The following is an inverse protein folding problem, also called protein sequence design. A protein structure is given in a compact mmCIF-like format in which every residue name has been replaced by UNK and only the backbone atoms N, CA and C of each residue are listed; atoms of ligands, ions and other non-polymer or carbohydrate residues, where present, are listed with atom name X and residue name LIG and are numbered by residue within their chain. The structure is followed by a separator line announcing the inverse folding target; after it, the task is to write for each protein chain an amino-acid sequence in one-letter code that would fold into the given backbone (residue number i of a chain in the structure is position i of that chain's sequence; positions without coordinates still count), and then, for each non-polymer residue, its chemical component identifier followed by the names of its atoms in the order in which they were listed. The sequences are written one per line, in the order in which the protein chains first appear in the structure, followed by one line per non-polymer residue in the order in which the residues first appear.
data_IF_940683331873
#
_entry.id   IF_940683331873
#
_cell.length_a   1.000
_cell.length_b   1.000
_cell.length_c   1.000
_cell.angle_alpha   90.00
_cell.angle_beta   90.00
_cell.angle_gamma   90.00
#
_symmetry.space_group_name_H-M   'P 1'
#
loop_
_entity.id
_entity.type
_entity.pdbx_description
1 polymer ?
#
# COMPACT_ATOMS: atom_id res chain seq x y z
N UNK A 1 -14.67 19.00 -20.24
CA UNK A 1 -15.02 18.88 -18.91
C UNK A 1 -17.09 18.31 -19.06
N UNK A 2 -16.55 16.46 -18.31
CA UNK A 2 -17.51 15.85 -18.98
C UNK A 2 -18.28 15.86 -17.60
N UNK A 3 -19.95 15.98 -18.48
CA UNK A 3 -20.88 16.30 -17.58
C UNK A 3 -21.00 15.42 -16.55
N UNK A 4 -21.60 15.68 -15.10
CA UNK A 4 -21.76 14.58 -14.17
C UNK A 4 -22.33 13.95 -14.34
N UNK A 5 -22.33 12.65 -13.95
CA UNK A 5 -23.15 11.24 -13.65
C UNK A 5 -24.32 11.69 -12.61
N UNK A 6 -25.71 11.62 -13.20
CA UNK A 6 -26.67 11.24 -12.29
C UNK A 6 -26.96 10.22 -10.82
N UNK A 7 -26.59 10.93 -10.10
CA UNK A 7 -26.82 9.93 -9.04
C UNK A 7 -28.44 9.37 -8.77
N UNK A 8 -28.50 7.95 -9.12
CA UNK A 8 -30.01 7.84 -8.96
C UNK A 8 -29.78 7.02 -7.54
N UNK A 9 -31.15 7.45 -6.64
CA UNK A 9 -31.09 6.60 -5.25
C UNK A 9 -31.03 4.59 -5.42
N UNK A 10 -30.52 4.47 -3.96
CA UNK A 10 -30.21 2.88 -4.02
C UNK A 10 -30.05 2.61 -3.14
N UNK A 11 -31.09 1.80 -2.53
CA UNK A 11 -31.56 1.54 -0.92
C UNK A 11 -30.37 1.35 -0.24
N UNK A 12 -29.27 0.16 -0.94
CA UNK A 12 -28.21 -0.94 -0.57
C UNK A 12 -26.95 0.53 -0.51
N UNK A 13 -26.37 1.47 -1.02
CA UNK A 13 -25.71 2.84 -0.99
C UNK A 13 -26.90 3.83 0.48
N UNK A 14 -27.81 3.87 0.38
CA UNK A 14 -27.99 4.26 1.63
C UNK A 14 -28.16 3.89 2.62
N UNK A 15 -27.89 2.42 3.25
CA UNK A 15 -27.84 1.88 4.48
C UNK A 15 -26.53 1.45 4.51
N UNK A 16 -25.58 1.78 3.80
CA UNK A 16 -24.14 1.65 3.51
C UNK A 16 -23.80 2.63 4.03
N UNK A 17 -23.96 4.02 3.41
CA UNK A 17 -23.69 5.41 4.14
C UNK A 17 -24.17 4.93 5.75
N UNK A 18 -25.27 4.83 6.20
CA UNK A 18 -25.53 5.07 7.29
C UNK A 18 -25.06 4.68 8.16
N UNK A 19 -24.64 3.01 7.80
CA UNK A 19 -24.20 2.42 8.74
C UNK A 19 -22.38 2.95 9.00
N UNK A 20 -21.87 3.89 8.03
CA UNK A 20 -20.56 3.93 8.36
C UNK A 20 -20.95 5.53 9.32
N UNK A 21 -21.65 6.28 9.13
CA UNK A 21 -22.20 7.14 9.87
C UNK A 21 -22.06 6.86 11.46
N UNK A 22 -22.58 5.71 11.71
CA UNK A 22 -22.92 5.42 12.81
C UNK A 22 -21.40 4.50 13.85
N UNK A 23 -21.09 3.67 13.09
CA UNK A 23 -20.09 2.36 13.15
C UNK A 23 -18.66 2.76 12.97
N UNK A 24 -18.34 4.27 11.74
CA UNK A 24 -17.24 4.28 11.17
C UNK A 24 -16.82 3.76 9.80
N UNK A 25 -15.96 4.38 9.32
CA UNK A 25 -15.49 4.07 7.87
C UNK A 25 -14.82 2.82 8.24
N UNK A 26 -14.66 1.34 7.16
CA UNK A 26 -14.10 0.25 7.16
C UNK A 26 -12.22 0.92 6.98
N UNK A 27 -11.76 0.09 7.64
CA UNK A 27 -9.98 0.45 7.59
C UNK A 27 -9.80 0.03 6.21
N UNK A 28 -9.32 1.23 5.32
CA UNK A 28 -8.60 0.91 4.00
C UNK A 28 -7.82 -0.51 4.06
N UNK A 29 -8.04 -1.16 2.70
CA UNK A 29 -7.08 -2.08 2.37
C UNK A 29 -5.65 -1.76 2.41
N UNK A 30 -4.67 -2.33 3.26
CA UNK A 30 -3.54 -2.28 2.98
C UNK A 30 -3.06 -2.56 2.04
N UNK A 31 -2.37 -2.22 1.12
CA UNK A 31 -1.62 -2.90 -0.25
C UNK A 31 -0.72 -3.49 0.36
N UNK A 32 -0.22 -4.50 0.55
CA UNK A 32 0.34 -5.82 0.70
C UNK A 32 1.35 -5.27 -0.22
N UNK A 33 2.98 -4.72 0.34
CA UNK A 33 3.74 -4.60 -0.77
C UNK A 33 4.43 -6.16 -1.70
N UNK A 34 4.47 -5.98 -3.20
CA UNK A 34 5.03 -6.94 -4.05
C UNK A 34 6.28 -7.81 -3.69
N UNK A 35 6.07 -8.80 -3.55
CA UNK A 35 7.32 -9.83 -3.14
C UNK A 35 8.89 -8.91 -3.42
N UNK A 36 8.56 -8.67 -4.95
CA UNK A 36 10.08 -7.95 -5.30
C UNK A 36 10.53 -7.13 -4.72
N UNK A 37 9.54 -6.26 -3.91
CA UNK A 37 9.78 -4.71 -3.16
C UNK A 37 9.75 -5.19 -1.80
N UNK A 38 9.79 -6.20 -1.39
CA UNK A 38 9.93 -6.95 0.01
C UNK A 38 11.44 -7.11 0.00
N UNK A 39 12.12 -7.78 -1.39
CA UNK A 39 13.45 -8.49 -1.29
C UNK A 39 14.29 -7.23 -1.56
N UNK A 40 14.03 -6.35 -1.96
CA UNK A 40 14.58 -5.10 -2.62
C UNK A 40 15.58 -4.26 -1.15
N UNK A 41 13.90 -4.42 -0.13
CA UNK A 41 14.33 -3.24 0.91
C UNK A 41 14.36 -4.16 2.12
N UNK A 42 15.11 -5.81 2.37
CA UNK A 42 15.12 -6.49 3.09
C UNK A 42 16.19 -7.21 2.69
N UNK A 43 17.45 -7.44 2.26
CA UNK A 43 18.24 -9.09 2.25
C UNK A 43 17.92 -9.61 3.38
N UNK A 44 17.75 -10.95 2.82
CA UNK A 44 16.86 -11.83 3.56
C UNK A 44 18.55 -12.21 4.52
N UNK A 45 19.31 -12.06 3.76
CA UNK A 45 20.77 -13.17 4.55
C UNK A 45 21.69 -11.44 4.78
N UNK A 46 21.99 -11.64 5.56
CA UNK A 46 23.35 -10.81 6.24
C UNK A 46 24.40 -10.63 5.37
N UNK A 47 25.15 -9.52 5.26
CA UNK A 47 26.41 -9.28 4.43
C UNK A 47 27.40 -10.52 4.52
N UNK A 48 27.59 -11.37 3.28
CA UNK A 48 28.47 -11.95 2.95
C UNK A 48 30.18 -11.90 3.64
N UNK A 49 30.81 -12.53 3.53
CA UNK A 49 32.42 -12.23 4.03
C UNK A 49 33.28 -11.24 2.94
N UNK A 50 32.59 -12.13 1.89
CA UNK A 50 32.77 -11.26 0.42
C UNK A 50 32.68 -9.62 0.13
N UNK A 51 31.44 -9.46 0.70
CA UNK A 51 30.81 -7.99 0.75
C UNK A 51 31.32 -7.07 1.89
N UNK A 52 31.87 -7.34 3.07
CA UNK A 52 32.70 -6.98 3.53
C UNK A 52 34.13 -6.32 3.66
N UNK A 53 34.40 -7.44 2.64
CA UNK A 53 35.96 -8.00 2.58
C UNK A 53 36.36 -6.55 1.14
N UNK A 54 35.09 -6.02 0.37
CA UNK A 54 35.39 -5.43 -0.53
C UNK A 54 35.45 -3.78 0.11
N UNK A 55 36.91 -3.31 -0.28
CA UNK A 55 36.82 -1.90 0.47
C UNK A 55 35.82 -0.83 0.07
N UNK A 56 35.45 0.06 0.76
CA UNK A 56 34.55 1.23 -0.14
C UNK A 56 34.93 1.81 -1.18
N UNK A 57 34.32 1.46 -2.29
CA UNK A 57 34.88 2.30 -3.29
C UNK A 57 33.88 2.91 -3.86
N UNK A 58 33.51 3.95 -2.78
CA UNK A 58 32.76 4.90 -3.13
C UNK A 58 32.67 6.19 -2.42
N UNK A 59 33.90 6.04 -1.78
CA UNK A 59 34.37 7.67 -1.30
C UNK A 59 35.23 8.39 -2.11
N UNK A 60 34.82 9.02 -2.92
CA UNK A 60 35.43 9.83 -3.63
C UNK A 60 34.53 10.77 -4.46
#
# INVERSE_FOLDING_TARGET
MSKAKKRVFSTVKAVKENARDRIGQPPPEKVIPDPKQKEAAKPKHKKTLADLLTPDADND
#
